data_IF_455881369508
#
_entry.id   IF_455881369508
#
_cell.length_a   1.000
_cell.length_b   1.000
_cell.length_c   1.000
_cell.angle_alpha   90.00
_cell.angle_beta   90.00
_cell.angle_gamma   90.00
#
_symmetry.space_group_name_H-M   'P 1'
#
loop_
_entity.id
_entity.type
_entity.pdbx_description
1 polymer ?
#
# COMPACT_ATOMS: atom_id res chain seq x y z
N UNK A 1 21.33 -7.62 -17.09
CA UNK A 1 21.10 -7.35 -15.87
C UNK A 1 19.74 -7.43 -15.64
N UNK A 2 18.66 -7.11 -16.48
CA UNK A 2 17.08 -7.23 -15.95
C UNK A 2 16.68 -8.81 -15.28
N UNK A 3 17.07 -9.43 -16.90
CA UNK A 3 17.04 -11.27 -16.54
C UNK A 3 17.33 -11.34 -14.89
N UNK A 4 18.91 -11.23 -14.63
CA UNK A 4 19.39 -11.23 -13.76
C UNK A 4 19.03 -10.94 -12.30
N UNK A 5 18.16 -10.11 -12.06
CA UNK A 5 17.45 -9.43 -11.04
C UNK A 5 16.33 -10.20 -10.79
N UNK A 6 15.54 -10.41 -12.07
CA UNK A 6 14.33 -11.17 -12.15
C UNK A 6 14.09 -13.05 -11.02
N UNK A 7 15.17 -13.19 -12.14
CA UNK A 7 16.08 -14.82 -11.43
C UNK A 7 16.16 -14.72 -9.68
N UNK A 8 16.38 -13.88 -8.88
CA UNK A 8 16.58 -13.69 -7.74
C UNK A 8 15.16 -13.60 -6.92
N UNK A 9 14.13 -13.12 -7.58
CA UNK A 9 12.92 -13.07 -6.86
C UNK A 9 13.47 -11.96 -5.72
N UNK A 10 13.87 -10.80 -5.81
CA UNK A 10 14.68 -10.27 -4.85
C UNK A 10 12.78 -9.79 -3.72
N UNK A 11 12.27 -9.22 -4.40
CA UNK A 11 11.58 -8.91 -3.51
C UNK A 11 10.53 -9.67 -2.09
N UNK A 12 10.39 -9.40 -1.00
CA UNK A 12 9.55 -9.87 -0.11
C UNK A 12 8.81 -8.73 0.51
N UNK A 13 7.20 -9.34 1.28
CA UNK A 13 6.67 -8.76 2.24
C UNK A 13 7.38 -8.36 3.01
N UNK A 14 7.40 -6.85 3.40
CA UNK A 14 8.04 -6.02 4.49
C UNK A 14 7.34 -6.15 5.73
N UNK A 15 6.25 -5.82 5.39
CA UNK A 15 5.15 -5.60 6.57
C UNK A 15 4.77 -7.20 7.69
N UNK A 16 4.90 -6.43 9.00
CA UNK A 16 5.27 -7.68 10.52
C UNK A 16 3.72 -8.50 10.40
N UNK A 17 3.30 -8.15 10.26
CA UNK A 17 1.72 -8.69 9.94
C UNK A 17 1.05 -9.35 8.69
N UNK A 18 2.07 -9.85 7.78
CA UNK A 18 1.68 -10.07 6.55
C UNK A 18 1.03 -11.54 6.94
N UNK A 19 0.29 -12.02 6.26
CA UNK A 19 0.04 -13.13 6.30
C UNK A 19 0.48 -14.27 5.45
N UNK A 20 1.40 -14.11 5.02
CA UNK A 20 2.26 -14.44 3.23
C UNK A 20 3.80 -14.11 3.56
N UNK A 21 4.41 -13.76 4.50
CA UNK A 21 5.71 -13.01 4.95
C UNK A 21 6.85 -13.08 4.04
N UNK A 22 6.69 -14.84 3.22
CA UNK A 22 7.84 -15.42 2.79
C UNK A 22 7.70 -15.30 1.36
N UNK A 23 6.67 -15.50 0.77
CA UNK A 23 6.30 -15.08 -0.47
C UNK A 23 7.52 -13.90 -0.83
N UNK A 24 8.12 -15.03 -2.18
CA UNK A 24 9.16 -13.76 -3.27
C UNK A 24 8.30 -13.71 -4.52
N UNK A 25 8.97 -12.46 -4.81
CA UNK A 25 8.46 -12.03 -5.91
C UNK A 25 9.84 -11.62 -6.83
N UNK A 26 9.44 -12.23 -8.09
CA UNK A 26 10.14 -11.49 -9.54
C UNK A 26 10.24 -10.30 -9.75
N UNK A 27 8.91 -9.77 -9.44
CA UNK A 27 8.42 -8.69 -10.65
C UNK A 27 8.05 -7.08 -9.58
N UNK A 28 8.40 -6.59 -9.61
CA UNK A 28 7.73 -5.23 -8.73
C UNK A 28 6.76 -5.13 -8.28
N UNK A 29 6.01 -4.91 -9.54
CA UNK A 29 4.93 -4.02 -9.67
C UNK A 29 3.96 -5.55 -8.90
N UNK A 30 4.11 -6.89 -8.85
CA UNK A 30 3.43 -7.80 -8.27
C UNK A 30 3.72 -7.44 -6.19
N UNK A 31 5.10 -7.52 -6.09
CA UNK A 31 5.19 -6.71 -4.50
C UNK A 31 4.88 -5.45 -4.19
N UNK A 32 4.71 -4.81 -5.02
CA UNK A 32 4.01 -3.53 -5.10
C UNK A 32 2.07 -3.68 -4.72
N UNK A 33 1.71 -4.25 -5.69
CA UNK A 33 0.16 -4.44 -5.56
C UNK A 33 -0.10 -4.96 -4.44
N UNK A 34 0.59 -6.51 -3.50
CA UNK A 34 0.94 -6.88 -2.42
C UNK A 34 1.20 -5.98 -1.21
N UNK A 35 1.94 -5.12 -1.13
CA UNK A 35 2.53 -4.19 0.20
C UNK A 35 0.79 -2.80 -0.17
N UNK A 36 0.42 -2.92 -1.21
CA UNK A 36 -0.80 -1.82 -1.04
C UNK A 36 -2.17 -2.45 -0.35
N UNK A 37 -2.24 -3.85 -0.44
CA UNK A 37 -3.15 -4.58 0.36
C UNK A 37 -3.28 -4.61 2.26
N UNK A 38 -1.73 -4.48 2.53
CA UNK A 38 -2.02 -3.85 3.86
C UNK A 38 -2.26 -2.35 4.31
N UNK A 39 -2.35 -1.42 3.55
CA UNK A 39 -2.93 -0.06 3.49
C UNK A 39 -3.92 -0.12 3.10
N UNK A 40 -4.79 -0.56 2.62
CA UNK A 40 -5.93 -0.17 2.41
C UNK A 40 -7.07 0.44 3.22
N UNK A 41 -7.44 1.48 2.74
CA UNK A 41 -8.06 2.63 3.76
C UNK A 41 -9.21 2.90 2.25
N UNK A 42 -10.29 3.53 3.43
CA UNK A 42 -11.57 4.13 2.67
C UNK A 42 -10.97 5.27 1.84
N UNK A 43 -11.25 6.04 0.85
CA UNK A 43 -11.33 7.04 0.56
C UNK A 43 -12.43 7.85 0.81
N UNK A 44 -12.83 9.20 0.46
CA UNK A 44 -14.15 9.76 0.35
C UNK A 44 -13.59 10.35 -1.06
N UNK A 45 -15.00 10.15 -2.44
CA UNK A 45 -15.24 10.91 -3.49
C UNK A 45 -14.98 12.33 -3.83
N UNK A 46 -15.79 12.56 -2.39
CA UNK A 46 -15.48 14.60 -2.61
C UNK A 46 -14.48 15.09 -1.92
N UNK A 47 -14.06 14.32 -1.10
CA UNK A 47 -13.01 15.24 -0.23
C UNK A 47 -11.82 14.29 0.35
N UNK A 48 -10.54 15.04 0.41
CA UNK A 48 -9.48 14.31 0.20
C UNK A 48 -9.04 13.54 1.61
N UNK A 49 -10.02 13.23 1.82
CA UNK A 49 -10.32 12.12 3.00
C UNK A 49 -9.74 10.47 3.07
N UNK A 50 -8.95 9.87 4.33
CA UNK A 50 -8.91 8.62 4.28
C UNK A 50 -9.28 8.22 5.46
N UNK A 51 -10.08 6.63 5.48
CA UNK A 51 -10.36 6.37 6.84
C UNK A 51 -9.90 4.92 7.08
N UNK A 52 -9.57 4.37 8.19
CA UNK A 52 -8.87 2.78 8.08
C UNK A 52 -10.27 1.91 7.89
N UNK A 53 -11.23 2.35 8.51
CA UNK A 53 -12.52 1.89 8.83
C UNK A 53 -13.87 2.29 8.67
N UNK A 54 -14.40 0.95 7.82
CA UNK A 54 -15.69 1.33 7.13
C UNK A 54 -16.73 2.12 8.20
N UNK A 55 -16.76 1.54 9.72
CA UNK A 55 -17.95 2.71 10.19
C UNK A 55 -17.28 3.84 10.26
N UNK A 56 -16.08 4.55 10.30
CA UNK A 56 -15.87 5.64 10.04
C UNK A 56 -15.61 6.38 9.24
N UNK A 57 -15.75 5.70 7.82
CA UNK A 57 -15.84 6.17 6.57
C UNK A 57 -17.62 6.69 6.35
N UNK A 58 -18.43 5.70 7.06
CA UNK A 58 -19.85 5.89 6.90
C UNK A 58 -20.57 7.01 8.10
N UNK A 59 -19.67 7.55 9.00
CA UNK A 59 -19.95 8.40 9.75
C UNK A 59 -19.66 9.48 9.17
N UNK A 60 -18.66 9.65 8.45
CA UNK A 60 -18.51 11.05 7.58
C UNK A 60 -19.26 11.22 6.49
N UNK A 61 -19.46 10.44 5.63
CA UNK A 61 -20.76 10.82 4.93
C UNK A 61 -22.19 10.87 5.36
N UNK A 62 -22.48 10.78 6.55
CA UNK A 62 -23.50 10.75 7.49
C UNK A 62 -23.66 12.29 7.75
N UNK A 63 -22.67 12.63 8.58
CA UNK A 63 -22.34 13.97 8.56
C UNK A 63 -22.26 14.92 7.57
N UNK A 64 -21.69 14.92 6.74
CA UNK A 64 -21.79 15.31 5.36
C UNK A 64 -22.73 15.10 4.27
N UNK A 65 -23.52 14.70 4.55
CA UNK A 65 -24.68 14.13 3.54
C UNK A 65 -25.56 15.55 2.28
N UNK A 66 -25.01 16.79 2.95
CA UNK A 66 -25.57 18.06 2.15
C UNK A 66 -24.25 18.37 1.00
N UNK A 67 -23.58 17.62 0.87
CA UNK A 67 -21.98 17.47 0.16
C UNK A 67 -22.24 16.30 -0.90
N UNK A 68 -22.74 15.40 -0.20
CA UNK A 68 -22.69 14.22 -1.04
C UNK A 68 -24.34 13.99 -1.78
N UNK A 69 -24.81 13.48 -3.04
CA UNK A 69 -25.67 13.35 -3.92
C UNK A 69 -26.73 12.52 -3.26
N UNK A 70 -27.98 12.48 -2.84
CA UNK A 70 -29.02 11.16 -2.37
C UNK A 70 -28.46 10.27 -3.12
N UNK A 71 -28.34 10.12 -4.55
CA UNK A 71 -28.26 8.69 -4.97
C UNK A 71 -26.66 8.19 -4.88
N UNK A 72 -25.61 8.75 -4.55
CA UNK A 72 -24.46 8.55 -3.90
C UNK A 72 -24.64 7.20 -2.66
N UNK A 73 -26.21 7.13 -2.07
CA UNK A 73 -25.73 6.03 -0.81
C UNK A 73 -25.94 4.81 -0.97
N UNK A 74 -25.66 4.73 -1.89
CA UNK A 74 -26.08 3.03 -2.39
C UNK A 74 -24.44 2.36 -1.81
N UNK A 75 -24.84 1.33 -1.40
CA UNK A 75 -23.80 0.10 -0.51
C UNK A 75 -22.59 -0.50 -1.50
N UNK A 76 -23.20 -0.09 -2.91
CA UNK A 76 -22.27 -0.63 -4.26
C UNK A 76 -21.28 0.18 -4.55
N UNK A 77 -21.55 1.68 -3.77
CA UNK A 77 -20.82 2.60 -3.99
C UNK A 77 -19.66 3.25 -3.23
N UNK A 78 -19.91 2.89 -1.91
CA UNK A 78 -18.94 2.48 -0.81
C UNK A 78 -17.94 1.42 -0.84
N UNK A 79 -18.13 0.50 -1.72
CA UNK A 79 -17.39 -0.52 -1.61
C UNK A 79 -16.45 -0.17 -2.56
N UNK A 80 -16.48 0.81 -3.56
CA UNK A 80 -15.50 1.37 -5.22
C UNK A 80 -14.53 2.34 -4.31
N UNK A 81 -14.37 2.50 -3.12
CA UNK A 81 -13.55 3.90 -2.52
C UNK A 81 -12.66 2.88 -1.71
N UNK A 82 -12.47 1.70 -1.64
CA UNK A 82 -11.20 1.12 -0.68
C UNK A 82 -10.04 1.20 -1.64
N UNK A 83 -8.91 1.63 -1.44
CA UNK A 83 -7.87 2.18 -2.04
C UNK A 83 -6.69 1.91 -1.31
N UNK A 84 -5.45 1.61 -1.52
CA UNK A 84 -4.34 1.94 -0.73
C UNK A 84 -4.13 3.67 -0.24
N UNK A 85 -3.55 3.63 0.82
CA UNK A 85 -3.31 4.94 1.52
C UNK A 85 -2.55 5.61 0.48
N UNK A 86 -2.55 7.18 0.73
CA UNK A 86 -1.36 7.81 -0.01
C UNK A 86 -0.26 8.32 0.36
N UNK A 87 -0.27 8.08 1.88
CA UNK A 87 0.46 8.09 3.26
C UNK A 87 1.14 7.18 3.59
N UNK A 88 2.61 7.37 3.64
CA UNK A 88 3.69 6.19 4.18
C UNK A 88 3.28 5.72 6.07
N UNK A 89 2.83 4.64 6.03
CA UNK A 89 2.75 4.11 7.08
C UNK A 89 3.94 4.21 7.99
N UNK A 90 4.80 3.67 7.32
CA UNK A 90 6.10 3.44 8.18
C UNK A 90 7.12 3.98 7.40
N UNK A 91 8.04 3.49 8.50
CA UNK A 91 9.53 3.57 8.23
C UNK A 91 10.32 2.16 7.20
N UNK A 92 11.12 2.89 7.15
CA UNK A 92 12.25 1.83 6.02
C UNK A 92 12.72 0.29 7.20
N UNK A 93 12.72 -0.85 7.18
CA UNK A 93 12.41 -1.88 8.03
C UNK A 93 14.09 -2.34 8.15
N UNK A 94 15.00 -1.90 7.41
CA UNK A 94 16.22 -1.94 6.82
C UNK A 94 17.38 -0.99 7.60
N UNK A 95 16.56 0.13 7.55
CA UNK A 95 17.54 1.47 7.92
C UNK A 95 16.74 2.80 8.51
N UNK A 96 17.38 3.68 9.04
CA UNK A 96 16.03 4.50 9.95
C UNK A 96 16.20 5.74 8.95
N UNK A 97 15.28 5.31 8.06
CA UNK A 97 15.09 6.29 7.06
C UNK A 97 13.31 6.63 7.30
N UNK A 98 13.02 7.99 7.36
CA UNK A 98 11.53 8.08 6.90
C UNK A 98 11.03 8.17 6.00
N UNK A 99 10.20 9.12 5.57
CA UNK A 99 9.27 9.32 4.21
C UNK A 99 8.30 10.67 3.62
N UNK A 100 8.37 10.95 3.17
CA UNK A 100 7.38 12.14 2.55
C UNK A 100 6.33 11.23 2.18
N UNK A 101 6.40 10.66 1.04
CA UNK A 101 5.55 9.60 0.52
C UNK A 101 5.63 8.35 0.61
N UNK A 102 4.32 7.55 -0.21
CA UNK A 102 4.64 6.28 -0.19
C UNK A 102 5.68 5.54 -1.70
N UNK A 103 5.94 6.74 -2.63
CA UNK A 103 6.60 6.20 -3.59
C UNK A 103 8.19 6.09 -3.85
N UNK A 104 8.11 6.82 -2.69
CA UNK A 104 9.73 7.19 -2.24
C UNK A 104 9.99 6.08 -1.30
N UNK A 105 9.00 5.79 -0.51
CA UNK A 105 8.95 4.67 0.30
C UNK A 105 9.83 3.07 -0.49
N UNK A 106 8.45 3.01 -1.38
CA UNK A 106 8.88 2.42 -2.13
C UNK A 106 10.26 1.84 -2.84
N UNK A 107 10.12 2.73 -3.89
CA UNK A 107 11.73 3.21 -4.05
C UNK A 107 12.76 2.48 -3.17
N UNK A 108 13.07 3.45 -2.45
CA UNK A 108 13.78 2.91 -1.27
C UNK A 108 13.86 1.45 -0.74
N UNK A 109 12.66 0.73 -0.11
CA UNK A 109 12.91 -0.65 0.64
C UNK A 109 13.03 -1.58 -0.57
N UNK A 110 12.63 -1.18 -2.12
CA UNK A 110 12.88 -1.87 -3.27
C UNK A 110 14.77 -1.85 -3.08
N UNK A 111 15.38 -1.11 -3.03
CA UNK A 111 16.98 -0.65 -3.29
C UNK A 111 17.48 -1.44 -2.24
N UNK A 112 17.01 -1.54 -1.06
CA UNK A 112 17.39 -2.53 -0.18
C UNK A 112 16.77 -4.54 -0.54
N UNK A 113 15.98 -4.34 -0.58
CA UNK A 113 15.41 -5.78 -1.16
C UNK A 113 16.37 -6.43 -2.33
N UNK A 114 16.94 -5.60 -3.63
CA UNK A 114 17.57 -5.83 -4.48
C UNK A 114 18.76 -6.01 -4.45
N UNK A 115 19.61 -5.43 -3.10
CA UNK A 115 20.83 -5.44 -2.41
C UNK A 115 21.23 -6.69 -1.76
N UNK A 116 20.36 -6.52 -1.03
CA UNK A 116 20.04 -7.96 -0.54
C UNK A 116 20.08 -9.46 -1.22
N UNK A 117 19.29 -9.19 -2.33
CA UNK A 117 19.73 -10.18 -3.11
C UNK A 117 20.70 -10.54 -3.77
N UNK A 118 21.35 -9.45 -4.24
CA UNK A 118 22.61 -9.36 -5.19
C UNK A 118 23.69 -10.00 -4.16
N UNK A 119 23.79 -9.83 -2.59
CA UNK A 119 24.71 -10.23 -1.87
C UNK A 119 24.55 -11.62 -1.70
N UNK A 120 23.57 -11.94 -1.68
CA UNK A 120 23.19 -13.78 -1.67
C UNK A 120 24.01 -14.83 -2.65
N UNK A 121 24.44 -13.54 -3.44
CA UNK A 121 25.15 -14.39 -4.82
C UNK A 121 26.59 -14.61 -4.20
N UNK A 122 27.21 -15.99 -4.72
CA UNK A 122 28.15 -16.13 -4.59
C UNK A 122 29.54 -15.66 -5.44
#
# INVERSE_FOLDING_TARGET
>A
RLHQIHDLQPYHCTYEDCTDPNRLYGVRREWVDHENQHRRVWHCYVHEEEFETQPDYMRHLHEKRLEHRPEDSSTEMVAAVVGASSKPHRDCPFCPTAFPDVATMQKHIRYHLERLALYALP
#
